data_IF_941561784040
#
_entry.id   IF_941561784040
#
_cell.length_a   1.000
_cell.length_b   1.000
_cell.length_c   1.000
_cell.angle_alpha   90.00
_cell.angle_beta   90.00
_cell.angle_gamma   90.00
#
_symmetry.space_group_name_H-M   'P 1'
#
loop_
_entity.id
_entity.type
_entity.pdbx_description
1 polymer ?
#
# COMPACT_ATOMS: atom_id res chain seq x y z
N UNK A 1 2.33 10.32 2.67
CA UNK A 1 4.03 10.38 1.96
C UNK A 1 4.10 9.60 1.01
N UNK A 2 4.95 9.87 -0.33
CA UNK A 2 4.79 8.91 -1.34
C UNK A 2 6.55 8.55 -1.88
N UNK A 3 6.69 7.22 -2.07
CA UNK A 3 7.94 7.20 -2.83
C UNK A 3 9.78 7.51 -1.81
N UNK A 4 9.31 7.07 -0.14
CA UNK A 4 10.52 7.27 0.28
C UNK A 4 11.41 5.92 0.10
N UNK A 5 12.77 6.22 0.13
CA UNK A 5 13.72 5.65 0.23
C UNK A 5 14.20 5.37 1.86
N UNK A 6 14.18 3.62 2.27
CA UNK A 6 13.91 3.63 3.53
C UNK A 6 15.07 4.01 4.48
N UNK A 7 16.19 4.47 3.66
CA UNK A 7 17.46 5.60 4.52
C UNK A 7 16.75 6.80 4.92
N UNK A 8 15.79 7.29 4.50
CA UNK A 8 15.30 8.56 5.11
C UNK A 8 14.55 8.73 6.38
N UNK A 9 14.32 7.06 6.64
CA UNK A 9 13.17 7.26 7.71
C UNK A 9 14.29 7.30 8.97
N UNK A 10 14.94 8.48 9.57
CA UNK A 10 15.46 8.79 11.01
C UNK A 10 14.87 9.20 12.46
N UNK A 11 15.50 8.94 13.37
CA UNK A 11 14.71 9.67 14.82
C UNK A 11 14.34 11.25 13.86
N UNK A 12 15.65 11.95 13.42
CA UNK A 12 15.36 13.22 13.47
C UNK A 12 13.98 13.61 12.19
N UNK A 13 14.15 13.19 11.07
CA UNK A 13 13.13 12.76 10.33
C UNK A 13 11.51 12.77 10.62
N UNK A 14 11.34 11.31 11.61
CA UNK A 14 10.28 11.41 11.98
C UNK A 14 9.95 12.34 12.84
N UNK A 15 11.05 13.14 14.47
CA UNK A 15 10.26 14.32 14.88
C UNK A 15 10.03 15.19 14.56
N UNK A 16 10.90 15.71 13.14
CA UNK A 16 10.53 16.82 12.38
C UNK A 16 9.16 16.96 11.60
N UNK A 17 8.63 15.38 10.95
CA UNK A 17 7.15 15.06 10.90
C UNK A 17 6.19 15.37 11.83
N UNK A 18 6.52 14.54 12.63
CA UNK A 18 5.46 14.62 13.33
C UNK A 18 5.11 15.81 14.26
N UNK A 19 5.96 16.57 14.47
CA UNK A 19 5.04 18.09 14.59
C UNK A 19 4.72 18.40 13.93
N UNK A 20 4.47 18.39 12.59
CA UNK A 20 3.55 18.52 11.87
C UNK A 20 2.06 18.52 11.89
N UNK A 21 1.00 19.37 11.95
CA UNK A 21 0.03 18.73 12.06
C UNK A 21 -0.50 18.53 11.09
N UNK A 22 0.12 18.79 10.06
CA UNK A 22 -0.24 18.27 8.21
C UNK A 22 0.33 17.23 7.69
N UNK A 23 0.77 16.36 8.24
CA UNK A 23 1.54 15.07 7.74
C UNK A 23 0.43 14.06 8.44
N UNK A 24 -0.02 13.77 7.29
CA UNK A 24 -0.96 12.22 7.16
C UNK A 24 -0.34 11.09 7.25
N UNK A 25 -0.79 10.42 8.36
CA UNK A 25 -0.13 9.05 8.83
C UNK A 25 0.41 7.94 7.60
N UNK A 26 0.20 8.39 6.61
CA UNK A 26 0.53 7.13 5.09
C UNK A 26 1.83 7.48 4.92
N UNK A 27 2.21 6.15 5.07
CA UNK A 27 3.81 6.29 3.90
C UNK A 27 4.08 5.36 2.90
N UNK A 28 4.29 6.02 1.85
CA UNK A 28 4.82 4.91 1.13
C UNK A 28 6.48 4.73 1.47
N UNK A 29 6.96 3.81 1.54
CA UNK A 29 8.44 2.93 1.51
C UNK A 29 8.66 2.29 0.26
N UNK A 30 9.33 1.99 -0.74
CA UNK A 30 10.25 1.51 -1.54
C UNK A 30 10.70 0.35 -1.14
N UNK A 31 10.24 -0.64 -1.23
CA UNK A 31 10.93 -2.18 -1.03
C UNK A 31 11.43 -3.09 -2.00
N UNK A 32 10.77 -3.44 -3.06
CA UNK A 32 11.05 -3.79 -4.49
C UNK A 32 11.16 -5.54 -4.13
N UNK A 33 11.51 -6.00 -3.39
CA UNK A 33 11.63 -7.23 -2.94
C UNK A 33 11.98 -7.41 -0.86
N UNK A 34 11.66 -8.41 -0.78
CA UNK A 34 11.56 -8.94 1.04
C UNK A 34 12.66 -9.95 1.23
N UNK A 35 13.61 -10.14 0.03
CA UNK A 35 14.72 -10.99 0.05
C UNK A 35 16.13 -10.00 -0.05
N UNK A 36 16.58 -10.53 0.86
CA UNK A 36 18.11 -9.93 0.63
C UNK A 36 18.86 -10.61 -0.39
N UNK A 37 19.09 -11.56 -1.33
CA UNK A 37 20.01 -11.51 -2.21
C UNK A 37 18.94 -11.09 -3.49
N UNK A 38 17.67 -10.90 -3.84
CA UNK A 38 17.09 -10.12 -4.49
C UNK A 38 17.46 -9.05 -4.78
N UNK A 39 17.55 -8.34 -3.22
CA UNK A 39 17.22 -6.60 -3.04
C UNK A 39 18.92 -6.41 -3.42
N UNK A 40 19.94 -7.07 -3.26
CA UNK A 40 21.60 -6.96 -3.65
C UNK A 40 22.00 -7.52 -5.73
N UNK A 41 20.76 -8.18 -6.14
CA UNK A 41 20.87 -8.23 -7.37
C UNK A 41 20.13 -6.81 -8.53
N UNK A 42 19.01 -6.23 -7.29
CA UNK A 42 18.57 -5.25 -7.41
C UNK A 42 19.46 -3.79 -7.39
N UNK A 43 20.52 -4.06 -6.97
CA UNK A 43 21.62 -3.07 -6.75
C UNK A 43 20.99 -2.44 -5.00
N UNK A 44 19.85 -2.54 -4.63
CA UNK A 44 19.42 -2.05 -3.12
C UNK A 44 20.61 -2.14 -2.32
N UNK A 45 20.25 -0.87 -1.27
CA UNK A 45 21.69 -1.07 -0.74
C UNK A 45 21.36 -0.47 0.76
N UNK A 46 20.29 -1.18 1.06
CA UNK A 46 19.38 -1.92 2.55
C UNK A 46 18.96 -3.31 2.08
N UNK A 47 19.32 -3.71 3.71
CA UNK A 47 18.41 -5.33 3.71
C UNK A 47 17.05 -5.33 4.01
N UNK A 48 16.48 -6.54 4.17
CA UNK A 48 15.09 -6.66 4.32
C UNK A 48 14.96 -6.30 6.00
N UNK A 49 15.93 -6.50 6.95
CA UNK A 49 15.81 -5.96 8.42
C UNK A 49 16.24 -4.87 8.88
N UNK A 50 16.62 -4.11 7.92
CA UNK A 50 17.14 -2.69 7.77
C UNK A 50 15.07 -1.96 7.84
N UNK A 51 14.87 -2.38 6.70
CA UNK A 51 13.61 -2.07 6.12
C UNK A 51 12.75 -2.13 6.93
N UNK A 52 12.52 -3.21 7.61
CA UNK A 52 11.41 -3.80 8.90
C UNK A 52 11.80 -3.00 10.31
N UNK A 53 12.89 -2.56 10.73
CA UNK A 53 13.30 -1.27 11.82
C UNK A 53 12.57 -0.49 11.04
N UNK A 54 12.78 0.49 9.59
CA UNK A 54 12.36 1.58 9.33
C UNK A 54 10.32 1.65 9.63
N UNK A 55 10.21 0.41 9.05
CA UNK A 55 8.90 0.32 9.32
C UNK A 55 8.18 0.57 11.39
N UNK A 56 9.34 0.16 12.03
CA UNK A 56 8.73 0.10 13.21
C UNK A 56 8.89 1.48 13.77
N UNK A 57 10.09 2.01 13.36
CA UNK A 57 10.22 3.33 13.82
C UNK A 57 9.05 4.47 13.54
N UNK A 58 8.73 3.64 12.27
CA UNK A 58 7.35 4.84 11.89
C UNK A 58 5.91 4.90 12.76
N UNK A 59 6.01 2.98 12.83
CA UNK A 59 4.76 2.55 13.81
C UNK A 59 4.87 3.11 15.16
N UNK A 60 6.16 3.07 15.76
CA UNK A 60 6.26 3.94 17.21
C UNK A 60 5.61 5.58 16.87
N UNK A 61 6.52 6.36 16.40
CA UNK A 61 5.83 7.66 15.64
C UNK A 61 4.98 7.90 15.72
N UNK A 62 3.61 7.07 15.55
CA UNK A 62 2.37 6.96 15.05
C UNK A 62 1.12 5.87 15.30
N UNK A 63 0.14 6.72 15.58
CA UNK A 63 -0.98 5.83 16.07
C UNK A 63 -1.29 5.34 14.42
N UNK A 64 -1.50 3.69 14.45
CA UNK A 64 -1.85 2.95 13.54
C UNK A 64 -1.60 3.50 11.68
N UNK A 65 -0.36 3.83 11.80
CA UNK A 65 0.10 4.60 10.25
C UNK A 65 -0.19 3.37 9.13
N UNK A 66 -0.50 3.75 8.26
CA UNK A 66 -0.64 2.94 6.51
C UNK A 66 0.69 3.08 6.19
N UNK A 67 1.57 2.20 5.67
CA UNK A 67 2.65 1.54 5.70
C UNK A 67 2.27 0.82 4.51
N UNK A 68 2.52 1.58 3.32
CA UNK A 68 2.10 0.85 1.51
C UNK A 68 4.19 0.93 0.74
N UNK A 69 4.00 -0.16 -0.17
CA UNK A 69 5.22 -0.70 -0.83
C UNK A 69 4.41 -0.69 -1.69
N UNK A 70 6.35 -0.93 -3.26
CA UNK A 70 5.82 -1.52 -4.18
C UNK A 70 6.60 -2.75 -4.15
N UNK A 71 6.36 -3.81 -4.61
CA UNK A 71 7.14 -5.08 -4.48
C UNK A 71 7.15 -5.48 -6.19
N UNK A 72 8.41 -5.66 -7.09
CA UNK A 72 8.65 -6.43 -8.23
C UNK A 72 8.33 -8.64 -8.03
N UNK A 73 7.91 -8.68 -8.47
CA UNK A 73 7.97 -10.29 -8.45
C UNK A 73 8.75 -10.78 -10.14
N UNK A 74 9.51 -12.01 -9.61
CA UNK A 74 9.60 -12.65 -11.16
C UNK A 74 11.31 -11.90 -11.36
N UNK A 75 11.97 -11.09 -10.97
CA UNK A 75 13.22 -10.29 -11.03
C UNK A 75 14.12 -11.85 -11.63
N UNK A 76 15.02 -11.09 -12.73
CA UNK A 76 16.17 -12.01 -12.98
C UNK A 76 16.84 -12.51 -12.11
N UNK A 77 17.25 -14.68 -11.70
CA UNK A 77 17.28 -15.55 -10.79
C UNK A 77 16.86 -15.60 -9.59
N UNK A 78 15.58 -14.61 -9.19
CA UNK A 78 14.48 -14.96 -8.35
C UNK A 78 14.34 -16.68 -7.99
N UNK A 79 14.49 -17.27 -7.31
CA UNK A 79 14.12 -18.55 -7.02
C UNK A 79 12.87 -19.06 -6.70
N UNK A 80 12.64 -19.90 -6.16
CA UNK A 80 11.32 -20.62 -5.55
C UNK A 80 11.60 -20.21 -4.21
N UNK A 81 12.96 -20.06 -3.68
CA UNK A 81 13.27 -20.10 -2.51
C UNK A 81 13.24 -18.95 -1.29
N UNK A 82 13.79 -17.98 -2.37
CA UNK A 82 13.80 -16.50 -2.47
C UNK A 82 12.57 -15.86 -2.40
N UNK A 83 11.68 -16.67 -3.30
CA UNK A 83 10.53 -15.92 -2.90
C UNK A 83 9.72 -16.56 -2.12
N UNK A 84 9.93 -17.78 -1.86
CA UNK A 84 9.40 -17.98 -0.45
C UNK A 84 9.50 -16.77 0.85
N UNK A 85 11.43 -16.99 0.72
CA UNK A 85 11.55 -15.74 2.08
C UNK A 85 10.56 -14.62 2.09
N UNK A 86 10.82 -13.92 0.59
CA UNK A 86 9.97 -12.97 -0.03
C UNK A 86 8.86 -12.53 0.96
N UNK A 87 7.75 -13.98 0.83
CA UNK A 87 6.50 -13.91 1.29
C UNK A 87 6.08 -14.13 2.73
N UNK A 88 6.76 -14.54 2.91
CA UNK A 88 7.37 -15.07 5.06
C UNK A 88 7.73 -13.74 5.36
N UNK A 89 8.47 -13.01 4.94
CA UNK A 89 8.93 -11.57 5.14
C UNK A 89 7.90 -10.43 5.00
N UNK A 90 7.06 -10.18 4.08
CA UNK A 90 6.01 -9.60 3.60
C UNK A 90 4.90 -9.88 4.88
N UNK A 91 4.81 -10.94 5.51
CA UNK A 91 3.72 -11.48 6.17
C UNK A 91 4.05 -10.76 7.25
N UNK A 92 5.20 -11.40 8.25
CA UNK A 92 6.16 -10.16 9.24
C UNK A 92 5.28 -8.87 9.14
N UNK A 93 5.90 -8.18 7.77
CA UNK A 93 6.07 -6.49 8.07
C UNK A 93 4.68 -6.43 7.70
N UNK A 94 3.69 -6.99 7.64
CA UNK A 94 1.99 -6.74 7.64
C UNK A 94 1.94 -5.51 7.32
N UNK A 95 1.92 -5.24 5.83
CA UNK A 95 1.86 -3.41 5.48
C UNK A 95 0.19 -3.53 5.19
N UNK A 96 0.10 -2.19 5.32
CA UNK A 96 -1.39 -1.91 4.87
C UNK A 96 -1.41 -2.06 3.43
N UNK A 97 -0.48 -1.68 2.24
CA UNK A 97 -1.06 -2.27 0.95
C UNK A 97 0.53 -2.13 0.19
N UNK A 98 0.41 -3.63 -0.91
CA UNK A 98 1.70 -3.76 -1.74
C UNK A 98 0.86 -3.51 -3.01
N UNK A 99 1.69 -2.41 -3.73
CA UNK A 99 1.72 -2.45 -5.00
C UNK A 99 2.54 -3.61 -5.83
N UNK A 100 1.89 -4.93 -6.52
CA UNK A 100 2.85 -5.81 -7.10
C UNK A 100 2.68 -5.40 -8.25
N UNK A 101 4.22 -5.86 -8.90
CA UNK A 101 4.53 -5.83 -9.94
C UNK A 101 5.50 -6.80 -10.64
N UNK A 102 5.19 -7.62 -11.82
CA UNK A 102 5.42 -8.47 -12.97
C UNK A 102 6.96 -7.45 -13.06
N UNK A 103 8.38 -8.25 -12.77
CA UNK A 103 9.16 -7.97 -13.68
C UNK A 103 8.97 -8.01 -15.41
N UNK A 104 9.26 -6.59 -15.61
CA UNK A 104 9.07 -6.39 -17.42
C UNK A 104 10.81 -5.76 -17.89
N UNK A 105 11.21 -6.77 -18.85
CA UNK A 105 12.09 -6.52 -19.23
C UNK A 105 12.34 -4.78 -20.21
N UNK A 106 13.26 -4.03 -19.75
CA UNK A 106 13.53 -2.73 -20.42
C UNK A 106 14.59 -2.90 -20.89
N UNK A 107 14.91 -2.48 -22.84
CA UNK A 107 15.70 -2.27 -23.16
C UNK A 107 16.94 -1.52 -22.28
N UNK A 108 18.47 -1.76 -22.86
CA UNK A 108 19.21 -1.13 -21.92
C UNK A 108 19.03 -1.01 -20.92
N UNK A 109 18.74 -2.23 -19.58
CA UNK A 109 19.12 -2.19 -18.38
C UNK A 109 19.57 -3.42 -18.04
N UNK A 110 20.22 -3.25 -17.36
CA UNK A 110 21.08 -4.44 -16.51
C UNK A 110 20.66 -5.58 -16.76
N UNK A 111 19.19 -5.48 -15.92
CA UNK A 111 18.48 -6.89 -15.70
C UNK A 111 17.73 -7.31 -17.03
N UNK A 112 17.94 -6.23 -18.02
CA UNK A 112 17.31 -7.13 -18.98
C UNK A 112 18.41 -8.34 -19.71
N UNK A 113 19.84 -8.33 -19.28
CA UNK A 113 20.83 -9.04 -20.07
C UNK A 113 21.23 -9.47 -19.26
N UNK A 114 20.46 -9.69 -17.68
CA UNK A 114 20.99 -11.00 -16.80
C UNK A 114 20.34 -12.39 -17.25
N UNK A 115 21.31 -13.10 -16.91
CA UNK A 115 20.96 -14.64 -17.10
C UNK A 115 19.75 -15.44 -16.39
N UNK A 116 18.83 -16.24 -16.25
CA UNK A 116 18.08 -16.68 -15.35
C UNK A 116 16.67 -15.83 -15.30
N UNK A 117 16.33 -15.04 -16.60
CA UNK A 117 14.68 -14.69 -16.75
C UNK A 117 13.96 -15.36 -16.42
N UNK A 118 13.11 -15.03 -15.50
CA UNK A 118 11.57 -16.11 -14.90
C UNK A 118 10.51 -15.83 -15.70
N UNK A 119 9.83 -17.41 -16.33
CA UNK A 119 9.41 -17.33 -16.92
C UNK A 119 8.01 -16.57 -16.80
N UNK A 120 6.82 -15.92 -17.32
CA UNK A 120 5.39 -15.54 -17.52
C UNK A 120 4.62 -16.09 -16.74
N UNK A 121 5.03 -17.41 -16.45
CA UNK A 121 3.86 -18.00 -16.08
C UNK A 121 4.18 -17.90 -14.47
N UNK A 122 5.31 -18.35 -14.22
CA UNK A 122 5.70 -18.09 -12.93
C UNK A 122 5.64 -16.77 -12.29
N UNK A 123 6.19 -15.77 -12.81
CA UNK A 123 5.78 -14.07 -12.92
C UNK A 123 4.13 -14.09 -12.19
N UNK A 124 2.95 -14.37 -13.33
CA UNK A 124 1.63 -14.51 -12.51
C UNK A 124 1.21 -15.70 -11.55
N UNK A 125 2.08 -16.54 -11.55
CA UNK A 125 1.57 -17.31 -9.96
C UNK A 125 2.14 -16.56 -8.74
N UNK A 126 3.34 -16.11 -8.91
CA UNK A 126 3.88 -15.12 -7.50
C UNK A 126 3.30 -13.80 -7.42
N UNK A 127 2.60 -13.53 -8.80
CA UNK A 127 1.87 -11.99 -8.20
C UNK A 127 0.55 -12.59 -8.10
N UNK A 128 0.01 -13.49 -7.82
CA UNK A 128 -1.37 -13.87 -7.56
C UNK A 128 -1.20 -14.23 -6.18
N UNK A 129 -0.38 -14.63 -5.66
CA UNK A 129 0.06 -14.96 -4.32
C UNK A 129 0.20 -13.51 -3.45
N UNK A 130 0.78 -12.86 -3.56
CA UNK A 130 1.24 -11.63 -3.33
C UNK A 130 -0.21 -10.71 -3.22
N UNK A 131 -0.95 -10.96 -4.78
CA UNK A 131 -2.53 -10.00 -4.73
C UNK A 131 -3.38 -10.44 -3.14
N UNK A 132 -3.10 -11.74 -3.68
CA UNK A 132 -3.82 -12.19 -1.86
C UNK A 132 -3.70 -11.81 -0.72
N UNK A 133 -1.96 -11.81 -0.63
CA UNK A 133 -1.59 -11.37 0.86
C UNK A 133 -2.23 -10.07 1.16
N UNK A 134 -2.13 -9.12 0.11
CA UNK A 134 -1.93 -7.64 -0.04
C UNK A 134 -3.67 -7.71 0.43
N UNK A 135 -4.37 -7.87 -0.23
CA UNK A 135 -5.60 -8.36 -0.13
C UNK A 135 -6.10 -8.13 1.50
N UNK A 136 -5.61 -9.86 2.22
CA UNK A 136 -5.62 -10.06 3.53
C UNK A 136 -4.78 -8.70 4.41
N UNK A 137 -4.34 -8.31 4.50
CA UNK A 137 -3.04 -7.52 5.10
C UNK A 137 -4.21 -5.79 5.24
N UNK A 138 -4.66 -5.75 4.02
CA UNK A 138 -5.75 -4.38 3.82
C UNK A 138 -6.72 -4.90 4.61
N UNK A 139 -7.39 -5.15 4.42
CA UNK A 139 -8.79 -5.74 5.19
C UNK A 139 -8.56 -6.11 6.65
N UNK A 140 -7.46 -6.44 7.14
CA UNK A 140 -7.35 -6.63 8.55
C UNK A 140 -6.50 -5.41 9.29
N UNK A 141 -5.90 -4.24 7.99
CA UNK A 141 -5.62 -3.00 8.38
C UNK A 141 -7.18 -2.46 8.83
N UNK A 142 -8.16 -2.23 7.47
CA UNK A 142 -9.13 -1.47 7.51
C UNK A 142 -10.04 -2.10 9.04
N UNK A 143 -10.05 -3.11 9.50
CA UNK A 143 -11.21 -3.57 10.32
C UNK A 143 -10.35 -3.15 11.71
N UNK A 144 -9.22 -2.54 11.78
CA UNK A 144 -9.13 -2.09 12.98
C UNK A 144 -9.74 -0.44 13.12
N UNK A 145 -10.36 0.52 12.27
CA UNK A 145 -10.99 1.40 12.02
C UNK A 145 -13.04 1.21 12.04
N UNK A 146 -13.17 0.02 12.74
CA UNK A 146 -14.44 -0.32 12.02
C UNK A 146 -15.08 0.26 13.31
N UNK A 147 -16.46 0.92 12.99
CA UNK A 147 -17.07 2.00 13.89
C UNK A 147 -16.91 3.22 14.48
N UNK A 148 -15.56 3.42 14.11
CA UNK A 148 -14.82 4.58 14.52
C UNK A 148 -15.44 6.08 13.56
N UNK A 149 -15.94 7.46 13.92
CA UNK A 149 -16.04 8.54 12.91
C UNK A 149 -14.50 8.66 12.48
N UNK A 150 -14.51 8.81 11.48
CA UNK A 150 -12.34 9.42 10.12
C UNK A 150 -13.21 10.42 9.67
N UNK A 151 -12.40 11.28 9.49
CA UNK A 151 -12.56 12.61 8.72
C UNK A 151 -11.87 12.00 7.40
N UNK A 152 -13.35 12.20 6.45
CA UNK A 152 -12.91 11.94 5.06
C UNK A 152 -12.89 13.06 4.29
N UNK A 153 -11.97 13.43 3.09
CA UNK A 153 -12.05 14.42 2.22
C UNK A 153 -12.95 13.30 1.15
N UNK A 154 -13.74 14.23 0.85
CA UNK A 154 -14.63 13.70 -0.04
C UNK A 154 -14.41 14.26 -1.86
N UNK A 155 -13.77 13.41 -2.70
CA UNK A 155 -13.04 13.41 -3.79
C UNK A 155 -13.99 13.84 -5.15
N UNK A 156 -14.94 12.93 -4.95
CA UNK A 156 -16.06 12.62 -6.23
C UNK A 156 -17.35 12.02 -6.06
N UNK A 157 -18.28 11.91 -6.79
CA UNK A 157 -18.90 11.31 -6.66
C UNK A 157 -19.77 11.01 -8.20
N UNK A 158 -20.10 9.59 -7.72
CA UNK A 158 -20.95 9.01 -8.86
C UNK A 158 -22.56 8.82 -9.00
N UNK A 159 -23.63 8.92 -9.81
CA UNK A 159 -24.94 8.92 -10.05
C UNK A 159 -24.68 7.16 -10.50
N UNK A 160 -25.13 6.13 -9.78
CA UNK A 160 -25.32 5.03 -9.73
C UNK A 160 -27.06 4.77 -10.20
N UNK A 161 -27.45 3.70 -11.04
CA UNK A 161 -29.11 3.04 -11.11
C UNK A 161 -29.16 2.01 -10.32
N UNK A 162 -29.64 1.70 -9.12
CA UNK A 162 -30.31 1.01 -8.53
C UNK A 162 -31.57 0.47 -8.05
N UNK A 163 -32.13 -0.32 -8.52
CA UNK A 163 -33.96 -0.77 -9.07
C UNK A 163 -34.37 0.77 -9.88
N UNK A 164 -33.71 0.80 -11.05
CA UNK A 164 -34.57 2.00 -11.75
C UNK A 164 -34.75 3.21 -10.94
N UNK A 165 -33.49 3.45 -9.43
CA UNK A 165 -33.97 5.01 -9.12
C UNK A 165 -32.17 5.66 -9.26
N UNK A 166 -32.26 6.70 -9.27
CA UNK A 166 -30.41 7.01 -9.30
C UNK A 166 -30.22 7.06 -7.61
N UNK A 167 -28.96 6.69 -7.36
CA UNK A 167 -28.51 6.70 -6.16
C UNK A 167 -26.78 7.04 -6.08
N UNK A 168 -27.00 8.01 -5.62
CA UNK A 168 -25.37 8.75 -5.76
C UNK A 168 -24.26 8.41 -4.31
N UNK A 169 -23.38 8.22 -5.01
CA UNK A 169 -22.59 7.47 -4.09
C UNK A 169 -21.08 8.51 -3.64
N UNK A 170 -20.83 9.07 -2.76
CA UNK A 170 -19.39 9.93 -2.77
C UNK A 170 -18.39 9.25 -2.21
N UNK A 171 -17.21 9.52 -2.82
CA UNK A 171 -15.91 8.87 -2.49
C UNK A 171 -14.91 10.01 -2.07
N UNK A 172 -14.46 9.19 -0.94
CA UNK A 172 -12.74 10.15 -1.02
C UNK A 172 -12.14 9.31 0.31
N UNK A 173 -11.17 9.56 0.68
CA UNK A 173 -10.38 9.13 1.47
C UNK A 173 -9.73 9.79 2.98
N UNK A 174 -9.65 8.97 3.84
CA UNK A 174 -8.89 9.16 4.72
C UNK A 174 -7.34 9.38 5.05
N UNK A 175 -7.19 10.12 5.83
CA UNK A 175 -5.96 10.92 6.10
C UNK A 175 -4.50 9.27 6.43
N UNK A 176 -5.78 8.51 6.53
CA UNK A 176 -4.44 7.00 6.33
C UNK A 176 -4.84 6.33 4.80
N UNK A 177 -5.25 7.09 3.75
CA UNK A 177 -5.51 6.60 2.13
C UNK A 177 -6.65 5.33 2.41
N UNK A 178 -7.41 4.96 3.33
CA UNK A 178 -8.43 4.05 3.43
C UNK A 178 -9.30 4.85 2.57
N UNK A 179 -10.04 4.01 1.25
CA UNK A 179 -11.38 4.80 0.82
C UNK A 179 -12.45 4.30 1.43
N UNK A 180 -13.46 5.39 1.23
CA UNK A 180 -14.84 5.44 1.96
C UNK A 180 -15.53 5.69 1.05
N UNK A 181 -16.95 5.12 0.61
CA UNK A 181 -17.94 5.22 0.22
C UNK A 181 -19.25 5.60 0.88
N UNK A 182 -19.84 6.25 0.62
CA UNK A 182 -20.89 6.86 0.75
C UNK A 182 -22.24 7.28 0.20
N UNK A 183 -23.49 6.31 0.32
CA UNK A 183 -24.32 6.57 -0.20
C UNK A 183 -25.14 7.44 0.51
N UNK A 184 -25.66 8.87 -0.52
CA UNK A 184 -26.18 10.01 -0.60
C UNK A 184 -27.15 10.75 -1.65
N UNK A 185 -27.70 11.66 -1.32
CA UNK A 185 -28.18 12.53 -2.21
C UNK A 185 -27.33 13.46 -3.07
N UNK A 186 -28.00 13.80 -4.34
CA UNK A 186 -27.14 14.92 -4.81
C UNK A 186 -26.55 16.38 -4.62
N UNK A 187 -28.04 16.58 -3.71
CA UNK A 187 -27.35 18.40 -2.90
C UNK A 187 -26.07 18.16 -2.12
N UNK A 188 -25.77 16.56 -1.10
CA UNK A 188 -24.94 16.33 -0.20
C UNK A 188 -23.90 16.34 -0.67
N UNK A 189 -23.94 15.24 -2.22
CA UNK A 189 -22.62 15.60 -2.59
C UNK A 189 -21.81 16.53 -3.11
N UNK A 190 -22.95 17.53 -3.97
CA UNK A 190 -22.43 18.98 -4.44
C UNK A 190 -21.66 19.96 -3.22
N UNK A 191 -22.22 19.71 -2.15
CA UNK A 191 -22.31 20.29 -0.83
C UNK A 191 -20.58 19.91 -0.36
N UNK A 192 -20.27 18.77 -0.38
CA UNK A 192 -19.18 18.32 0.26
C UNK A 192 -17.68 17.72 -0.76
N UNK A 193 -17.78 18.13 -1.74
CA UNK A 193 -16.73 17.37 -2.40
C UNK A 193 -15.79 19.22 -2.40
N UNK A 194 -14.56 18.36 -2.44
CA UNK A 194 -13.26 19.10 -1.48
C UNK A 194 -13.38 19.65 -0.10
N UNK A 195 -14.35 18.92 0.41
CA UNK A 195 -14.30 19.34 2.05
C UNK A 195 -14.35 18.05 2.83
N UNK A 196 -13.61 18.07 4.13
CA UNK A 196 -13.57 17.37 5.33
C UNK A 196 -14.63 16.66 5.69
N UNK A 197 -15.44 15.41 5.71
CA UNK A 197 -16.87 15.10 6.12
C UNK A 197 -16.44 13.82 6.96
N UNK A 198 -17.05 14.14 8.29
CA UNK A 198 -16.80 12.99 9.41
C UNK A 198 -18.27 11.50 9.01
N UNK A 199 -17.17 10.87 8.78
CA UNK A 199 -18.25 8.71 8.17
C UNK A 199 -17.79 8.20 9.35
N UNK A 200 -18.64 7.60 9.96
CA UNK A 200 -18.78 6.40 10.72
C UNK A 200 -18.56 5.06 9.83
N UNK A 201 -17.14 4.55 9.67
CA UNK A 201 -16.46 4.25 9.03
C UNK A 201 -16.90 2.68 9.03
N UNK A 202 -17.22 1.70 8.12
CA UNK A 202 -17.48 0.70 8.24
C UNK A 202 -17.31 -0.14 7.04
N UNK A 203 -15.87 -1.11 7.07
CA UNK A 203 -15.21 -1.85 5.71
C UNK A 203 -16.41 -2.81 5.11
N UNK A 204 -15.99 -2.79 3.84
CA UNK A 204 -16.69 -3.32 3.01
C UNK A 204 -16.73 -4.87 3.22
N UNK A 205 -17.50 -5.87 2.97
CA UNK A 205 -17.68 -7.43 3.33
C UNK A 205 -16.81 -7.61 2.57
N UNK A 206 -15.13 -8.28 2.89
CA UNK A 206 -14.84 -9.00 1.76
C UNK A 206 -15.85 -10.20 1.22
N UNK A 207 -16.05 -10.07 -0.15
CA UNK A 207 -16.94 -11.07 -0.60
C UNK A 207 -16.02 -12.41 -0.77
#
# INVERSE_FOLDING_TARGET
MGSLEPRVITEEFLDGITALDKVCPHFHLSLQSACNETLKRMNRKYTIEEYMEKCDMIRKAYDRPAIATDVIVGFPGETEEEFATTVANLEKLNLYEMHVFKYSKRSGTIAATMEHQVSDAVKEKRSNILLELTANQKAAYEQQFSGELLPVLMEEYDCIDKDGKPVYVMKGHTDRYILVKQETTREVCEQSINAFVDVLYRPEKSK
#
